data_IF_671118626569
#
_entry.id   IF_671118626569
#
_cell.length_a   1.000
_cell.length_b   1.000
_cell.length_c   1.000
_cell.angle_alpha   90.00
_cell.angle_beta   90.00
_cell.angle_gamma   90.00
#
_symmetry.space_group_name_H-M   'P 1'
#
loop_
_entity.id
_entity.type
_entity.pdbx_description
1 polymer ?
#
# COMPACT_ATOMS: atom_id res chain seq x y z
N UNK A 1 8.81 2.53 -32.34
CA UNK A 1 8.31 2.13 -31.71
C UNK A 1 7.72 0.97 -31.88
N UNK A 2 7.68 0.61 -32.12
CA UNK A 2 6.84 -0.04 -31.70
C UNK A 2 5.89 0.31 -31.03
N UNK A 3 5.97 1.24 -31.72
CA UNK A 3 5.12 1.25 -30.89
C UNK A 3 3.86 1.06 -30.87
N UNK A 4 3.07 1.16 -30.41
CA UNK A 4 2.06 0.32 -30.24
C UNK A 4 1.83 -0.12 -28.82
N UNK A 5 3.02 -0.46 -28.27
CA UNK A 5 3.24 -1.51 -27.39
C UNK A 5 2.88 -0.63 -26.45
N UNK A 6 1.97 -0.75 -25.40
CA UNK A 6 2.40 0.15 -23.80
C UNK A 6 2.64 -0.92 -23.18
N UNK A 7 3.92 -0.30 -22.99
CA UNK A 7 4.80 -0.75 -21.59
C UNK A 7 4.36 -1.38 -20.69
N UNK A 8 4.52 -2.74 -19.73
CA UNK A 8 3.97 -3.16 -18.92
C UNK A 8 4.67 -2.80 -17.75
N UNK A 9 3.48 -1.50 -17.28
CA UNK A 9 3.84 -0.77 -15.75
C UNK A 9 4.75 -1.96 -15.48
N UNK A 10 6.38 -0.78 -14.99
CA UNK A 10 6.82 -1.52 -13.95
C UNK A 10 6.52 -1.64 -12.58
N UNK A 11 6.71 -2.93 -11.70
CA UNK A 11 6.06 -3.15 -10.41
C UNK A 11 7.57 -3.01 -9.32
N UNK A 12 6.97 -2.11 -8.52
CA UNK A 12 8.07 -2.22 -7.66
C UNK A 12 7.41 -2.54 -6.10
N UNK A 13 8.53 -3.10 -5.31
CA UNK A 13 8.34 -3.50 -4.23
C UNK A 13 8.23 -2.66 -3.03
N UNK A 14 7.34 -2.34 -2.25
CA UNK A 14 7.87 -1.86 -0.71
C UNK A 14 7.57 -2.63 -0.04
N UNK A 15 8.53 -3.28 0.62
CA UNK A 15 8.18 -3.82 2.12
C UNK A 15 8.31 -2.72 3.05
N UNK A 16 7.53 -3.76 4.01
CA UNK A 16 7.42 -2.60 5.30
C UNK A 16 8.55 -2.99 6.02
N UNK A 17 9.05 -2.00 6.80
CA UNK A 17 10.57 -2.23 7.80
C UNK A 17 10.90 -3.31 8.56
N UNK A 18 11.49 -4.09 8.35
CA UNK A 18 11.70 -5.36 8.64
C UNK A 18 11.98 -5.30 10.01
N UNK A 19 11.08 -5.19 11.43
CA UNK A 19 10.93 -5.58 12.44
C UNK A 19 11.92 -6.66 13.38
N UNK A 20 12.18 -6.18 14.26
CA UNK A 20 12.29 -7.48 14.93
C UNK A 20 10.79 -8.30 15.24
N UNK A 21 11.61 -9.93 15.12
CA UNK A 21 9.86 -10.23 15.23
C UNK A 21 8.77 -9.94 16.50
N UNK A 22 7.87 -9.91 15.92
CA UNK A 22 6.58 -9.68 16.87
C UNK A 22 6.34 -7.91 16.84
N UNK A 23 7.22 -7.57 15.62
CA UNK A 23 6.79 -5.77 15.92
C UNK A 23 4.80 -5.94 15.63
N UNK A 24 4.70 -5.04 16.04
CA UNK A 24 3.49 -4.25 15.55
C UNK A 24 3.34 -2.94 15.40
N UNK A 25 2.69 -2.25 13.88
CA UNK A 25 2.92 -1.09 13.29
C UNK A 25 1.33 -0.51 14.13
N UNK A 26 1.87 0.27 14.86
CA UNK A 26 0.74 0.69 15.20
C UNK A 26 0.27 2.65 14.95
N UNK A 27 1.60 3.39 14.95
CA UNK A 27 1.39 4.22 14.98
C UNK A 27 1.16 5.09 13.98
N UNK A 28 0.36 6.12 13.05
CA UNK A 28 0.10 6.04 12.03
C UNK A 28 1.47 7.10 11.08
N UNK A 29 2.41 7.97 11.78
CA UNK A 29 3.19 8.32 11.42
C UNK A 29 4.74 7.56 10.80
N UNK A 30 4.34 6.01 11.20
CA UNK A 30 5.04 5.15 10.63
C UNK A 30 5.10 5.17 9.62
N UNK A 31 3.59 4.42 8.71
CA UNK A 31 3.46 4.46 7.73
C UNK A 31 3.94 5.84 6.59
N UNK A 32 4.58 6.80 6.77
CA UNK A 32 4.71 8.29 6.02
C UNK A 32 5.99 7.92 4.99
N UNK A 33 6.80 7.58 5.79
CA UNK A 33 7.85 7.13 4.68
C UNK A 33 7.16 6.39 3.37
N UNK A 34 6.57 5.44 3.92
CA UNK A 34 6.23 3.95 2.91
C UNK A 34 5.25 4.88 2.22
N UNK A 35 4.50 5.25 2.55
CA UNK A 35 3.38 6.24 2.04
C UNK A 35 4.10 7.17 0.44
N UNK A 36 5.06 7.46 0.80
CA UNK A 36 5.38 8.63 0.46
C UNK A 36 6.74 7.80 -0.68
N UNK A 37 7.19 6.70 -0.56
CA UNK A 37 7.83 5.70 -1.73
C UNK A 37 6.55 5.63 -2.66
N UNK A 38 5.21 4.79 -1.91
CA UNK A 38 4.37 4.35 -2.97
C UNK A 38 3.55 5.85 -4.11
N UNK A 39 4.12 6.85 -3.38
CA UNK A 39 3.24 7.78 -4.27
C UNK A 39 4.05 8.34 -5.47
N UNK A 40 5.76 8.12 -4.91
CA UNK A 40 6.69 8.48 -5.73
C UNK A 40 6.68 7.33 -7.08
N UNK A 41 6.00 6.08 -7.10
CA UNK A 41 6.35 4.77 -7.81
C UNK A 41 4.80 4.91 -8.60
N UNK A 42 3.64 5.38 -7.50
CA UNK A 42 2.50 5.30 -8.71
C UNK A 42 2.24 6.67 -9.13
N UNK A 43 3.37 7.97 -9.30
CA UNK A 43 3.88 9.12 -9.90
C UNK A 43 4.28 8.58 -11.10
N UNK A 44 5.58 7.59 -11.17
CA UNK A 44 6.22 6.96 -12.32
C UNK A 44 5.63 6.31 -13.05
N UNK A 45 4.08 5.69 -12.83
CA UNK A 45 3.25 4.79 -13.91
C UNK A 45 3.04 3.32 -12.95
N UNK A 46 3.80 3.45 -11.79
CA UNK A 46 4.60 2.05 -11.74
C UNK A 46 3.21 1.19 -11.15
N UNK A 47 3.64 -0.17 -10.75
CA UNK A 47 1.99 -0.53 -9.96
C UNK A 47 3.48 -0.90 -8.39
N UNK A 48 2.07 -1.23 -7.74
CA UNK A 48 3.22 -1.08 -6.17
C UNK A 48 2.96 -2.58 -5.67
N UNK A 49 3.61 -3.34 -5.25
CA UNK A 49 3.74 -3.95 -4.23
C UNK A 49 4.03 -3.91 -2.34
N UNK A 50 3.00 -4.10 -1.77
CA UNK A 50 3.40 -3.59 -0.21
C UNK A 50 3.50 -5.03 -0.04
N UNK A 51 4.28 -5.38 0.78
CA UNK A 51 5.10 -6.36 1.57
C UNK A 51 4.70 -6.28 2.90
N UNK A 52 3.62 -6.77 3.43
CA UNK A 52 3.74 -6.65 5.18
C UNK A 52 4.34 -7.43 5.91
N UNK A 53 5.05 -8.66 5.29
CA UNK A 53 5.86 -9.44 6.18
C UNK A 53 5.35 -9.98 7.03
N UNK A 54 3.52 -10.25 7.11
CA UNK A 54 2.63 -10.65 7.99
C UNK A 54 3.25 -10.20 9.55
N UNK A 55 3.46 -8.76 9.13
CA UNK A 55 3.32 -7.95 10.12
C UNK A 55 2.13 -7.72 10.58
N UNK A 56 1.36 -7.46 12.08
CA UNK A 56 0.66 -6.85 12.80
C UNK A 56 0.38 -5.43 12.52
N UNK A 57 -0.63 -4.92 12.07
CA UNK A 57 -1.08 -3.26 11.78
C UNK A 57 -2.46 -3.05 12.17
N UNK A 58 -2.29 -1.73 13.02
CA UNK A 58 -3.38 -1.15 13.37
C UNK A 58 -4.20 -0.64 11.93
N UNK A 59 -5.41 0.24 12.24
CA UNK A 59 -6.66 0.85 11.31
C UNK A 59 -5.73 1.97 10.88
N UNK A 60 -5.28 2.71 12.09
CA UNK A 60 -4.43 3.96 12.10
C UNK A 60 -3.40 3.53 11.02
N UNK A 61 -2.62 3.12 10.94
CA UNK A 61 -1.50 2.49 10.54
C UNK A 61 -1.66 2.47 8.67
N UNK A 62 -2.50 1.83 8.69
CA UNK A 62 -3.39 1.25 7.23
C UNK A 62 -3.69 2.14 6.56
N UNK A 63 -5.08 3.08 7.28
CA UNK A 63 -5.57 4.47 7.33
C UNK A 63 -4.54 5.69 6.43
N UNK A 64 -3.50 5.27 7.53
CA UNK A 64 -2.28 6.79 6.67
C UNK A 64 -1.40 5.82 5.66
N UNK A 65 -1.38 4.46 5.16
CA UNK A 65 -0.74 4.57 4.46
C UNK A 65 -1.65 3.98 3.00
N UNK A 66 -2.75 3.57 3.46
CA UNK A 66 -3.77 3.76 2.07
C UNK A 66 -4.58 4.10 1.84
N UNK A 67 -5.08 4.72 3.22
CA UNK A 67 -6.47 5.54 3.33
C UNK A 67 -6.25 7.22 2.91
N UNK A 68 -5.09 7.37 2.75
CA UNK A 68 -4.54 8.87 2.22
C UNK A 68 -4.73 8.62 0.79
N UNK A 69 -3.92 7.41 0.18
CA UNK A 69 -3.60 7.19 -1.35
C UNK A 69 -5.16 7.33 -1.96
N UNK A 70 -6.04 6.95 -1.67
CA UNK A 70 -7.22 6.79 -1.50
C UNK A 70 -8.21 7.74 -2.11
N UNK A 71 -8.02 8.58 -0.77
CA UNK A 71 -8.18 10.09 -0.57
C UNK A 71 -7.71 11.13 -1.46
N UNK A 72 -6.54 10.97 -1.81
CA UNK A 72 -5.83 11.44 -2.90
C UNK A 72 -5.88 11.32 -4.40
N UNK A 73 -5.78 9.92 -4.74
CA UNK A 73 -6.01 9.64 -5.93
C UNK A 73 -7.63 8.82 -6.65
N UNK A 74 -8.31 8.83 -5.73
CA UNK A 74 -9.21 8.13 -5.94
C UNK A 74 -9.77 6.55 -5.36
N UNK A 75 -10.14 5.96 -5.38
CA UNK A 75 -10.49 4.20 -4.97
C UNK A 75 -9.61 3.66 -6.15
N UNK A 76 -9.20 4.10 -7.61
CA UNK A 76 -9.17 3.59 -8.51
C UNK A 76 -7.71 3.25 -7.95
N UNK A 77 -6.84 4.11 -7.22
CA UNK A 77 -5.62 3.51 -7.27
C UNK A 77 -5.35 2.16 -6.71
N UNK A 78 -6.11 1.33 -5.87
CA UNK A 78 -6.10 0.16 -5.11
C UNK A 78 -5.96 -0.77 -6.41
N UNK A 79 -6.05 -0.43 -7.29
CA UNK A 79 -5.54 -1.60 -8.98
C UNK A 79 -4.46 -1.35 -9.44
N UNK A 80 -3.83 -0.48 -8.71
CA UNK A 80 -2.41 -0.09 -8.91
C UNK A 80 -1.73 -0.64 -7.45
N UNK A 81 -2.29 -1.60 -6.88
CA UNK A 81 -1.79 -1.46 -5.46
C UNK A 81 -2.01 -3.31 -5.46
N UNK A 82 -0.85 -4.00 -4.91
CA UNK A 82 -0.77 -5.55 -4.83
C UNK A 82 -0.71 -6.03 -2.98
N UNK A 83 -1.09 -6.12 -2.10
CA UNK A 83 -1.00 -6.44 -1.30
C UNK A 83 -0.38 -7.83 -0.66
N UNK A 84 0.73 -7.94 -0.44
CA UNK A 84 1.54 -9.49 -0.17
C UNK A 84 1.57 -9.89 1.19
N UNK A 85 1.49 -10.96 1.80
CA UNK A 85 1.96 -11.40 2.94
C UNK A 85 1.14 -10.53 3.57
N UNK A 86 0.02 -10.49 4.27
CA UNK A 86 -1.04 -10.32 4.67
C UNK A 86 -1.50 -11.48 5.50
N UNK A 87 -1.72 -11.10 7.02
CA UNK A 87 -2.64 -11.87 7.28
C UNK A 87 -4.18 -11.81 7.64
N UNK A 88 -4.88 -12.40 8.02
CA UNK A 88 -6.22 -12.34 7.58
C UNK A 88 -6.81 -10.81 8.26
N UNK A 89 -6.16 -10.81 9.46
CA UNK A 89 -6.41 -10.05 10.02
C UNK A 89 -6.03 -8.35 9.35
N UNK A 90 -4.91 -8.73 9.24
CA UNK A 90 -4.72 -7.39 8.36
C UNK A 90 -5.26 -7.38 6.70
N UNK A 91 -5.75 -8.16 6.49
CA UNK A 91 -6.93 -8.25 5.07
C UNK A 91 -7.89 -7.30 5.48
N UNK A 92 -8.18 -7.74 6.48
CA UNK A 92 -9.70 -7.50 7.24
C UNK A 92 -9.27 -5.79 7.63
N UNK A 93 -8.74 -5.70 8.13
CA UNK A 93 -8.13 -4.08 8.28
C UNK A 93 -8.07 -3.07 6.92
N UNK A 94 -7.52 -3.80 6.10
CA UNK A 94 -7.13 -2.97 4.54
C UNK A 94 -8.44 -2.72 3.94
N UNK A 95 -9.19 -4.09 3.83
CA UNK A 95 -10.70 -4.03 3.52
C UNK A 95 -11.71 -3.29 4.03
N UNK A 96 -11.37 -3.17 5.65
CA UNK A 96 -12.09 -2.14 6.38
C UNK A 96 -12.17 -0.09 5.77
N UNK A 97 -10.48 -0.15 5.75
CA UNK A 97 -9.86 1.42 5.72
C UNK A 97 -10.35 1.51 4.05
N UNK A 98 -10.75 0.85 2.94
CA UNK A 98 -10.48 0.90 1.58
C UNK A 98 -12.07 1.31 1.49
N UNK A 99 -12.93 0.63 2.08
CA UNK A 99 -14.68 0.45 2.01
C UNK A 99 -14.53 2.34 2.89
N UNK A 100 -14.03 2.48 3.58
CA UNK A 100 -14.40 3.54 4.24
C UNK A 100 -13.72 4.74 3.82
N UNK A 101 -12.48 4.79 2.96
CA UNK A 101 -12.52 5.89 1.88
C UNK A 101 -13.01 5.94 0.49
N UNK A 102 -13.43 4.97 0.07
CA UNK A 102 -14.10 4.98 -0.94
C UNK A 102 -15.32 5.70 -1.14
N UNK A 103 -15.94 5.95 0.22
CA UNK A 103 -17.38 6.11 -0.05
C UNK A 103 -17.71 7.71 -0.32
#
# INVERSE_FOLDING_TARGET
MPSGMTPIAARQLVPLPHAAAGRFFGMRHAAVPQRQRIEGYLAQGCEVVIDFADAAVTQSFVDALVGCLILEQGPEVLQRIVFKNCSEDTRAVIRFVAADRSD
#
